data_IF_273816240545
#
_entry.id   IF_273816240545
#
_cell.length_a   1.000
_cell.length_b   1.000
_cell.length_c   1.000
_cell.angle_alpha   90.00
_cell.angle_beta   90.00
_cell.angle_gamma   90.00
#
_symmetry.space_group_name_H-M   'P 1'
#
loop_
_entity.id
_entity.type
_entity.pdbx_description
1 polymer ?
#
# COMPACT_ATOMS: atom_id res chain seq x y z
N UNK A 1 7.56 -40.00 -10.98
CA UNK A 1 8.91 -39.66 -10.94
C UNK A 1 10.06 -40.75 -10.28
N UNK A 2 11.26 -40.85 -10.85
CA UNK A 2 12.17 -42.05 -10.59
C UNK A 2 13.27 -41.67 -9.33
N UNK A 3 12.91 -42.53 -8.06
CA UNK A 3 13.51 -42.17 -6.51
C UNK A 3 14.55 -41.55 -6.90
N UNK A 4 15.94 -42.35 -7.69
CA UNK A 4 17.06 -41.54 -8.01
C UNK A 4 17.02 -40.09 -8.34
N UNK A 5 16.08 -39.65 -9.43
CA UNK A 5 15.88 -37.94 -9.17
C UNK A 5 15.66 -37.39 -8.25
N UNK A 6 14.66 -37.39 -7.74
CA UNK A 6 14.66 -36.73 -6.06
C UNK A 6 15.24 -37.14 -5.11
N UNK A 7 16.50 -38.25 -5.13
CA UNK A 7 17.69 -38.07 -4.63
C UNK A 7 19.02 -37.30 -4.74
N UNK A 8 18.79 -36.91 -6.11
CA UNK A 8 19.18 -36.05 -6.88
C UNK A 8 19.00 -34.56 -6.40
N UNK A 9 17.79 -34.33 -6.76
CA UNK A 9 16.88 -32.84 -6.25
C UNK A 9 17.49 -32.49 -5.01
N UNK A 10 17.16 -33.19 -4.38
CA UNK A 10 17.49 -32.93 -2.72
C UNK A 10 18.97 -32.87 -2.19
N UNK A 11 19.47 -33.64 -3.25
CA UNK A 11 21.09 -33.17 -3.21
C UNK A 11 21.39 -32.13 -3.66
N UNK A 12 20.76 -31.41 -4.45
CA UNK A 12 21.04 -30.25 -4.75
C UNK A 12 20.56 -29.04 -4.66
N UNK A 13 19.39 -29.33 -3.72
CA UNK A 13 18.79 -28.37 -3.03
C UNK A 13 19.83 -27.99 -1.30
N UNK A 14 20.22 -29.40 -1.06
CA UNK A 14 21.38 -29.23 0.10
C UNK A 14 22.53 -28.26 -0.15
N UNK A 15 23.06 -28.37 -1.35
CA UNK A 15 24.20 -27.60 -2.02
C UNK A 15 23.51 -25.63 -2.07
N UNK A 16 22.76 -25.99 -2.59
CA UNK A 16 22.09 -24.46 -2.88
C UNK A 16 21.90 -23.79 -1.62
N UNK A 17 21.46 -24.51 -0.32
CA UNK A 17 20.96 -24.05 0.95
C UNK A 17 22.51 -23.76 1.80
N UNK A 18 23.48 -24.55 1.23
CA UNK A 18 24.76 -24.43 1.60
C UNK A 18 25.63 -23.21 0.99
N UNK A 19 25.18 -22.64 -0.20
CA UNK A 19 25.71 -22.07 -0.55
C UNK A 19 25.17 -20.65 -0.29
N UNK A 20 23.87 -20.44 -0.10
CA UNK A 20 22.97 -19.44 0.76
C UNK A 20 23.22 -19.04 1.99
N UNK A 21 24.23 -19.68 2.59
CA UNK A 21 24.43 -19.88 4.29
C UNK A 21 25.78 -19.42 3.88
N UNK A 22 26.33 -19.58 3.30
CA UNK A 22 28.09 -19.12 3.39
C UNK A 22 27.88 -17.74 2.54
N UNK A 23 27.10 -17.50 1.26
CA UNK A 23 26.86 -16.02 1.09
C UNK A 23 26.45 -14.98 2.36
N UNK A 24 25.28 -15.82 3.65
CA UNK A 24 24.85 -14.89 4.03
C UNK A 24 26.02 -14.60 5.73
N UNK A 25 27.07 -15.66 5.29
CA UNK A 25 27.93 -15.70 6.64
C UNK A 25 29.50 -14.64 6.09
N UNK A 26 29.06 -14.19 4.57
CA UNK A 26 30.26 -13.29 4.08
C UNK A 26 29.67 -11.83 3.97
N UNK A 27 28.12 -12.00 3.65
CA UNK A 27 27.53 -10.95 4.24
C UNK A 27 27.43 -10.50 5.73
N UNK A 28 28.17 -9.28 6.31
CA UNK A 28 27.54 -8.84 7.45
C UNK A 28 26.76 -8.20 7.72
N UNK A 29 25.64 -8.56 7.74
CA UNK A 29 24.55 -8.37 7.75
C UNK A 29 24.19 -8.27 9.42
N UNK A 30 24.53 -6.93 9.96
CA UNK A 30 23.57 -6.51 11.12
C UNK A 30 22.79 -7.90 11.70
N UNK A 31 22.77 -8.27 12.55
CA UNK A 31 21.40 -9.39 12.94
C UNK A 31 20.55 -8.90 14.34
N UNK A 32 19.39 -8.17 12.99
CA UNK A 32 18.66 -7.40 13.48
C UNK A 32 18.00 -7.36 14.48
N UNK A 33 17.82 -6.83 15.77
CA UNK A 33 17.24 -7.09 17.03
C UNK A 33 15.88 -7.47 17.04
N UNK A 34 15.75 -7.88 17.70
CA UNK A 34 13.71 -8.52 17.52
C UNK A 34 12.95 -7.33 17.81
N UNK A 35 13.22 -6.00 18.46
CA UNK A 35 13.04 -4.78 18.65
C UNK A 35 13.08 -4.04 17.08
N UNK A 36 14.15 -3.96 16.23
CA UNK A 36 14.43 -3.76 14.90
C UNK A 36 12.95 -4.40 14.24
N UNK A 37 12.99 -5.45 14.19
CA UNK A 37 12.31 -6.58 13.49
C UNK A 37 10.61 -6.34 13.60
N UNK A 38 10.54 -5.80 14.88
CA UNK A 38 9.21 -5.82 15.21
C UNK A 38 8.77 -4.02 14.58
N UNK A 39 9.51 -3.17 14.87
CA UNK A 39 9.08 -2.12 14.41
C UNK A 39 9.27 -1.60 13.10
N UNK A 40 10.02 -2.87 12.16
CA UNK A 40 9.67 -2.75 10.54
C UNK A 40 8.42 -2.91 10.31
N UNK A 41 8.14 -4.25 11.00
CA UNK A 41 6.70 -4.66 10.13
C UNK A 41 5.42 -3.69 11.06
N UNK A 42 5.79 -3.05 12.34
CA UNK A 42 4.81 -2.01 12.46
C UNK A 42 4.75 -0.51 11.74
N UNK A 43 5.87 -0.43 10.89
CA UNK A 43 6.24 0.48 10.19
C UNK A 43 5.45 -0.15 9.21
N UNK A 44 5.81 -0.87 8.10
CA UNK A 44 5.14 -2.02 6.78
C UNK A 44 3.57 -1.75 7.16
N UNK A 45 2.68 -2.68 8.21
CA UNK A 45 1.97 -2.33 8.15
C UNK A 45 1.29 -0.99 8.06
N UNK A 46 1.64 0.42 9.18
CA UNK A 46 1.05 1.73 9.06
C UNK A 46 1.63 1.86 7.50
N UNK A 47 2.23 2.02 6.44
CA UNK A 47 2.56 2.20 5.72
C UNK A 47 1.54 1.59 4.69
N UNK A 48 1.32 -0.24 4.61
CA UNK A 48 0.10 -0.60 4.01
C UNK A 48 -1.55 -0.16 4.17
N UNK A 49 -1.64 0.57 5.54
CA UNK A 49 -2.61 0.62 6.08
C UNK A 49 -3.35 2.39 5.01
N UNK A 50 -1.93 3.43 5.42
CA UNK A 50 -1.95 4.65 4.71
C UNK A 50 -2.38 4.28 2.68
N UNK A 51 -1.86 3.17 2.40
CA UNK A 51 -1.83 3.11 1.17
C UNK A 51 -3.39 2.65 0.63
N UNK A 52 -4.29 1.71 1.50
CA UNK A 52 -5.51 1.42 1.28
C UNK A 52 -6.21 2.46 1.66
N UNK A 53 -6.26 3.68 2.47
CA UNK A 53 -6.90 4.65 2.94
C UNK A 53 -6.83 5.46 2.18
N UNK A 54 -5.45 6.10 1.29
CA UNK A 54 -5.43 6.66 -0.21
C UNK A 54 -6.11 6.47 -1.15
N UNK A 55 -5.65 5.24 -1.47
CA UNK A 55 -7.08 4.89 -2.46
C UNK A 55 -8.47 4.57 -2.02
N UNK A 56 -9.19 4.69 -0.88
CA UNK A 56 -10.22 4.60 -1.23
C UNK A 56 -10.49 6.00 -1.13
N UNK A 57 -9.77 7.09 -0.82
CA UNK A 57 -10.02 8.21 -0.41
C UNK A 57 -10.13 8.53 -2.28
N UNK A 58 -9.19 8.59 -2.84
CA UNK A 58 -8.91 8.96 -4.14
C UNK A 58 -10.25 8.34 -4.82
N UNK A 59 -10.95 6.91 -4.64
CA UNK A 59 -11.92 6.41 -5.56
C UNK A 59 -13.30 7.27 -5.40
N UNK A 60 -13.38 7.88 -3.68
CA UNK A 60 -14.56 8.21 -3.17
C UNK A 60 -14.38 9.68 -4.31
N UNK A 61 -13.20 10.10 -4.19
CA UNK A 61 -12.97 11.64 -4.83
C UNK A 61 -13.57 11.95 -6.10
N UNK A 62 -13.08 11.04 -6.87
CA UNK A 62 -13.63 10.95 -8.40
C UNK A 62 -15.08 10.82 -8.35
N UNK A 63 -15.59 10.07 -7.53
CA UNK A 63 -16.84 9.51 -7.45
C UNK A 63 -17.47 11.08 -7.23
N UNK A 64 -17.58 11.12 -6.07
CA UNK A 64 -18.17 13.05 -5.65
C UNK A 64 -17.61 13.49 -6.55
N UNK A 65 -16.66 14.10 -6.90
CA UNK A 65 -16.48 15.30 -8.30
C UNK A 65 -17.59 14.97 -10.07
N UNK A 66 -18.28 13.57 -10.33
CA UNK A 66 -18.64 13.20 -11.34
C UNK A 66 -20.09 13.15 -10.65
N UNK A 67 -20.38 13.17 -9.61
CA UNK A 67 -22.00 13.43 -8.86
C UNK A 67 -21.89 15.14 -8.98
N UNK A 68 -21.30 15.72 -8.40
CA UNK A 68 -21.24 17.48 -8.01
C UNK A 68 -21.47 17.78 -9.58
N UNK A 69 -20.07 17.38 -10.36
CA UNK A 69 -20.28 17.77 -11.63
C UNK A 69 -21.84 17.76 -13.01
N UNK A 70 -22.43 17.01 -12.47
CA UNK A 70 -23.73 16.18 -13.15
C UNK A 70 -24.59 17.39 -11.98
N UNK A 71 -24.61 17.30 -10.98
CA UNK A 71 -25.84 18.26 -10.11
C UNK A 71 -25.67 19.66 -10.62
N UNK A 72 -24.29 20.03 -10.94
CA UNK A 72 -23.75 21.68 -11.29
C UNK A 72 -24.42 21.89 -12.80
N UNK A 73 -24.66 20.28 -13.59
CA UNK A 73 -25.28 20.91 -14.80
C UNK A 73 -26.75 21.19 -15.47
N UNK A 74 -27.40 20.04 -13.99
CA UNK A 74 -28.77 19.98 -14.06
C UNK A 74 -29.36 21.53 -13.38
N UNK A 75 -28.50 22.20 -12.43
CA UNK A 75 -28.49 23.41 -11.35
C UNK A 75 -28.90 24.61 -12.82
N UNK A 76 -27.46 24.27 -13.50
CA UNK A 76 -27.37 25.52 -14.14
C UNK A 76 -28.83 25.41 -15.15
N UNK A 77 -29.29 23.95 -15.43
CA UNK A 77 -30.54 24.63 -16.85
C UNK A 77 -31.23 25.42 -15.92
N UNK A 78 -31.52 24.64 -14.24
CA UNK A 78 -32.71 25.54 -13.62
C UNK A 78 -32.53 26.84 -13.52
N UNK A 79 -31.17 27.58 -13.74
CA UNK A 79 -31.00 28.89 -13.19
C UNK A 79 -30.53 28.90 -12.04
N UNK A 80 -30.13 27.77 -11.13
CA UNK A 80 -29.72 27.41 -9.73
C UNK A 80 -28.36 28.17 -9.19
N UNK A 81 -28.06 28.11 -8.55
CA UNK A 81 -26.93 28.17 -8.14
C UNK A 81 -25.58 27.04 -7.79
N UNK A 82 -24.62 27.34 -8.56
CA UNK A 82 -24.05 25.94 -8.67
C UNK A 82 -23.13 25.47 -7.08
N UNK A 83 -22.86 24.10 -7.12
CA UNK A 83 -21.90 23.87 -5.86
C UNK A 83 -20.86 24.31 -5.91
N UNK A 84 -20.04 24.95 -4.99
CA UNK A 84 -18.28 25.77 -4.60
C UNK A 84 -17.72 24.63 -3.95
N UNK A 85 -17.28 23.41 -4.47
CA UNK A 85 -16.74 22.72 -3.36
C UNK A 85 -15.62 23.10 -2.64
N UNK A 86 -14.99 24.01 -3.42
CA UNK A 86 -13.44 24.72 -2.44
C UNK A 86 -14.08 25.25 -1.36
N UNK A 87 -14.74 26.26 -0.98
CA UNK A 87 -15.49 26.66 0.03
C UNK A 87 -16.01 25.34 0.85
N UNK A 88 -16.55 24.57 0.39
CA UNK A 88 -17.13 23.42 1.14
C UNK A 88 -16.04 22.66 1.91
N UNK A 89 -14.85 22.63 1.11
CA UNK A 89 -13.46 22.05 1.37
C UNK A 89 -12.83 22.48 2.34
N UNK A 90 -12.86 23.88 2.42
CA UNK A 90 -12.04 25.01 3.20
C UNK A 90 -12.65 24.75 4.79
N UNK A 91 -14.21 25.30 4.59
CA UNK A 91 -14.78 24.54 5.71
C UNK A 91 -14.83 23.19 6.53
N UNK A 92 -15.00 22.71 5.98
CA UNK A 92 -14.69 21.50 6.48
C UNK A 92 -13.31 20.63 6.70
N UNK A 93 -12.38 21.39 6.27
CA UNK A 93 -10.85 21.00 6.49
C UNK A 93 -10.51 21.81 7.86
N UNK A 94 -10.94 23.03 8.30
CA UNK A 94 -10.68 24.47 9.39
C UNK A 94 -10.58 23.25 10.77
N UNK A 95 -10.93 22.34 11.05
CA UNK A 95 -10.52 21.60 12.45
C UNK A 95 -9.37 20.70 12.13
N UNK A 96 -8.84 20.68 11.30
CA UNK A 96 -7.35 20.02 10.91
C UNK A 96 -6.63 20.72 10.60
N UNK A 97 -6.20 22.21 10.58
CA UNK A 97 -5.35 23.30 10.19
C UNK A 97 -5.28 23.48 11.61
#
# INVERSE_FOLDING_TARGET
MDNQALIEMAKQIAMQQAEIDRLRSMLDVPKKSKKQKEDETKQRRLSLVTKLYRQQLDKAMIKYADRIEKLNKEKKQLGLPLFDTKAILEELLEPFK
#
